data_IF_315446658428
#
_entry.id   IF_315446658428
#
_cell.length_a   1.000
_cell.length_b   1.000
_cell.length_c   1.000
_cell.angle_alpha   90.00
_cell.angle_beta   90.00
_cell.angle_gamma   90.00
#
_symmetry.space_group_name_H-M   'P 1'
#
loop_
_entity.id
_entity.type
_entity.pdbx_description
1 polymer ?
#
# COMPACT_ATOMS: atom_id res chain seq x y z
N UNK A 1 35.73 13.68 8.26
CA UNK A 1 35.32 12.01 8.37
C UNK A 1 34.13 12.40 8.94
N UNK A 2 32.96 11.69 8.22
CA UNK A 2 31.32 11.27 8.52
C UNK A 2 31.44 10.37 9.63
N UNK A 3 30.88 10.90 10.75
CA UNK A 3 30.41 9.80 11.88
C UNK A 3 30.04 8.56 11.51
N UNK A 4 30.63 7.73 11.55
CA UNK A 4 29.20 6.48 11.59
C UNK A 4 29.21 5.56 12.94
N UNK A 5 27.70 5.27 13.13
CA UNK A 5 27.22 4.21 14.43
C UNK A 5 26.82 3.16 14.11
N UNK A 6 28.27 2.35 14.99
CA UNK A 6 27.77 0.53 14.54
C UNK A 6 26.65 0.09 15.19
N UNK A 7 26.12 -0.10 14.13
CA UNK A 7 24.71 -1.28 14.32
C UNK A 7 25.16 -2.98 13.92
N UNK A 8 24.25 -3.22 14.95
CA UNK A 8 24.18 -4.76 14.87
C UNK A 8 22.87 -5.42 14.68
N UNK A 9 22.69 -6.47 13.97
CA UNK A 9 21.22 -6.56 13.88
C UNK A 9 21.52 -8.16 13.13
N UNK A 10 20.28 -8.96 13.63
CA UNK A 10 20.35 -10.39 13.44
C UNK A 10 19.12 -10.34 12.27
N UNK A 11 19.91 -11.21 11.24
CA UNK A 11 19.15 -11.83 10.17
C UNK A 11 18.40 -12.69 9.60
N UNK A 12 17.47 -13.13 9.27
CA UNK A 12 17.05 -14.57 8.83
C UNK A 12 17.80 -15.00 8.30
N UNK A 13 17.94 -16.66 7.79
CA UNK A 13 19.14 -16.74 6.44
C UNK A 13 18.72 -16.43 5.54
N UNK A 14 17.60 -16.88 5.06
CA UNK A 14 17.09 -16.46 3.97
C UNK A 14 17.53 -14.45 3.58
N UNK A 15 17.31 -13.46 4.42
CA UNK A 15 17.69 -12.52 4.40
C UNK A 15 19.61 -11.95 4.08
N UNK A 16 19.94 -13.10 5.00
CA UNK A 16 21.64 -12.76 4.69
C UNK A 16 21.92 -13.42 3.35
N UNK A 17 21.47 -14.32 2.79
CA UNK A 17 21.52 -14.99 1.54
C UNK A 17 21.03 -13.66 0.54
N UNK A 18 20.13 -13.17 0.69
CA UNK A 18 19.72 -11.96 -0.72
C UNK A 18 20.61 -11.11 -0.27
N UNK A 19 20.85 -10.47 1.06
CA UNK A 19 21.74 -9.28 1.06
C UNK A 19 22.90 -9.53 0.34
N UNK A 20 23.68 -10.47 0.64
CA UNK A 20 25.12 -11.27 0.35
C UNK A 20 24.59 -11.06 -1.58
N UNK A 21 23.61 -12.20 -1.97
CA UNK A 21 23.64 -12.12 -3.55
C UNK A 21 23.40 -10.38 -4.09
N UNK A 22 22.41 -9.41 -3.36
CA UNK A 22 22.40 -8.27 -4.19
C UNK A 22 23.48 -7.15 -3.96
N UNK A 23 24.27 -7.64 -2.72
CA UNK A 23 25.30 -6.83 -2.87
C UNK A 23 26.29 -6.72 -3.70
N UNK A 24 26.87 -8.24 -4.07
CA UNK A 24 27.57 -8.77 -4.98
C UNK A 24 27.63 -8.58 -6.55
N UNK A 25 26.10 -8.31 -6.59
CA UNK A 25 24.80 -8.32 -8.11
C UNK A 25 25.61 -6.81 -8.48
N UNK A 26 25.32 -5.75 -7.62
CA UNK A 26 25.32 -4.40 -7.50
C UNK A 26 26.95 -3.74 -7.40
N UNK A 27 27.69 -4.68 -7.16
CA UNK A 27 29.39 -4.39 -7.07
C UNK A 27 29.59 -3.42 -5.43
N UNK A 28 28.78 -3.52 -4.82
CA UNK A 28 28.98 -2.87 -3.54
C UNK A 28 28.94 -3.67 -2.13
N UNK A 29 29.43 -2.94 -1.44
CA UNK A 29 29.26 -3.74 0.21
C UNK A 29 28.31 -4.21 0.65
N UNK A 30 27.65 -4.80 1.49
CA UNK A 30 26.80 -4.78 2.30
C UNK A 30 26.42 -4.30 3.33
N UNK A 31 27.26 -3.87 3.77
CA UNK A 31 27.14 -2.22 4.10
C UNK A 31 26.42 -1.26 3.95
N UNK A 32 26.95 -0.83 2.82
CA UNK A 32 26.70 0.10 2.09
C UNK A 32 25.21 -0.23 1.12
N UNK A 33 24.68 -1.38 1.12
CA UNK A 33 23.58 -1.98 0.19
C UNK A 33 22.94 -1.74 1.71
N UNK A 34 22.91 -1.78 2.98
CA UNK A 34 22.51 -1.52 4.00
C UNK A 34 21.73 -0.18 3.93
N UNK A 35 23.15 0.84 4.42
CA UNK A 35 22.74 2.63 3.85
C UNK A 35 21.84 2.65 2.96
N UNK A 36 22.40 2.18 1.40
CA UNK A 36 21.42 2.75 0.56
C UNK A 36 19.46 2.25 0.89
N UNK A 37 19.57 1.24 1.42
CA UNK A 37 18.35 0.46 1.61
C UNK A 37 17.45 1.38 2.66
N UNK A 38 18.06 1.99 3.72
CA UNK A 38 17.70 3.04 4.75
C UNK A 38 17.03 4.13 4.06
N UNK A 39 18.24 4.77 3.43
CA UNK A 39 17.56 5.88 2.64
C UNK A 39 17.02 5.87 1.44
N UNK A 40 16.48 4.83 0.93
CA UNK A 40 15.56 4.53 -0.01
C UNK A 40 13.96 5.16 0.39
N UNK A 41 14.26 4.10 1.93
CA UNK A 41 12.98 3.90 3.51
C UNK A 41 12.87 5.22 3.56
N UNK A 42 13.46 6.31 3.82
CA UNK A 42 13.45 7.58 4.36
C UNK A 42 12.87 8.18 3.23
N UNK A 43 13.14 8.02 1.37
CA UNK A 43 12.27 9.11 1.05
C UNK A 43 11.11 8.60 0.23
N UNK A 44 10.70 7.15 0.85
CA UNK A 44 8.83 6.40 0.83
C UNK A 44 8.74 7.10 1.81
N UNK A 45 7.14 8.03 1.27
CA UNK A 45 6.45 8.06 2.38
C UNK A 45 5.86 6.78 3.02
N UNK A 46 5.99 6.96 4.40
CA UNK A 46 5.90 5.58 5.52
C UNK A 46 4.51 5.63 5.77
N UNK A 47 3.15 6.56 5.17
CA UNK A 47 2.03 6.13 4.60
C UNK A 47 1.68 7.54 3.49
N UNK A 48 0.71 6.92 2.87
CA UNK A 48 0.45 8.76 2.55
C UNK A 48 -0.26 9.50 3.08
N UNK A 49 0.43 10.67 3.55
CA UNK A 49 -0.05 11.57 4.60
C UNK A 49 -1.85 11.67 4.33
N UNK A 50 -2.19 11.09 5.79
CA UNK A 50 -4.11 11.42 6.10
C UNK A 50 -3.90 13.12 5.38
N UNK A 51 -4.34 13.32 4.35
CA UNK A 51 -4.83 14.83 4.10
C UNK A 51 -5.78 15.26 4.63
N UNK A 52 -5.79 15.64 5.54
CA UNK A 52 -6.97 16.75 6.28
C UNK A 52 -8.08 17.45 5.78
N UNK A 53 -7.58 17.92 4.74
CA UNK A 53 -8.20 18.99 4.28
C UNK A 53 -9.27 18.02 2.74
N UNK A 54 -8.51 16.73 2.16
CA UNK A 54 -9.37 15.45 1.58
C UNK A 54 -10.30 15.16 2.39
N UNK A 55 -9.70 14.95 3.50
CA UNK A 55 -10.80 13.92 4.20
C UNK A 55 -12.28 14.65 4.69
N UNK A 56 -11.91 15.82 5.42
CA UNK A 56 -13.04 16.95 5.53
C UNK A 56 -13.70 17.25 4.22
N UNK A 57 -13.28 17.40 3.22
CA UNK A 57 -13.77 17.38 1.65
C UNK A 57 -15.06 16.46 1.37
N UNK A 58 -14.36 15.38 1.61
CA UNK A 58 -14.88 14.08 0.90
C UNK A 58 -16.46 13.24 1.84
N UNK A 59 -15.64 13.90 3.20
CA UNK A 59 -16.90 14.04 4.34
C UNK A 59 -17.99 15.20 4.39
N UNK A 60 -17.99 16.12 4.24
CA UNK A 60 -18.91 16.87 3.34
C UNK A 60 -19.54 16.18 2.74
N UNK A 61 -18.99 15.51 1.21
CA UNK A 61 -19.53 15.20 0.14
C UNK A 61 -20.55 13.94 0.56
N UNK A 62 -20.12 13.18 1.51
CA UNK A 62 -20.92 11.95 1.81
C UNK A 62 -22.10 13.02 2.96
N UNK A 63 -22.21 13.56 3.87
CA UNK A 63 -23.02 14.62 4.28
C UNK A 63 -24.30 14.95 3.21
N UNK A 64 -23.38 15.05 2.25
CA UNK A 64 -24.63 15.90 1.47
C UNK A 64 -25.29 14.93 0.48
N UNK A 65 -24.72 14.05 0.08
CA UNK A 65 -25.21 13.19 -0.42
C UNK A 65 -26.38 12.13 0.67
N UNK A 66 -26.12 11.81 1.91
CA UNK A 66 -27.15 10.85 2.58
C UNK A 66 -28.34 11.57 2.94
N UNK A 67 -28.33 13.10 2.94
CA UNK A 67 -29.20 14.40 3.32
C UNK A 67 -30.20 13.85 2.00
N UNK A 68 -30.10 13.70 0.72
CA UNK A 68 -30.43 13.32 -0.54
C UNK A 68 -31.50 12.09 -0.17
N UNK A 69 -32.91 12.53 -0.20
CA UNK A 69 -33.73 11.40 0.41
C UNK A 69 -34.34 10.98 -1.22
N UNK A 70 -33.55 9.96 -1.54
CA UNK A 70 -33.28 9.06 -3.03
C UNK A 70 -34.45 8.42 -2.33
N UNK A 71 -36.04 8.38 -3.58
CA UNK A 71 -36.51 7.73 -3.41
C UNK A 71 -36.52 6.11 -3.25
N UNK A 72 -36.97 5.63 -2.16
CA UNK A 72 -36.61 4.01 -2.25
C UNK A 72 -37.61 3.72 -3.54
N UNK A 73 -37.57 3.42 -4.31
CA UNK A 73 -38.05 2.34 -5.31
C UNK A 73 -37.21 1.44 -4.88
N UNK A 74 -38.77 0.60 -5.17
CA UNK A 74 -38.19 -1.11 -4.82
C UNK A 74 -36.90 -1.59 -5.67
N UNK A 75 -36.01 -2.15 -5.03
CA UNK A 75 -34.71 -2.37 -6.07
C UNK A 75 -35.38 -3.72 -6.66
N UNK A 76 -35.70 -3.19 -7.84
CA UNK A 76 -36.60 -4.64 -9.50
C UNK A 76 -35.58 -5.67 -9.29
N UNK A 77 -33.98 -5.44 -8.57
CA UNK A 77 -33.29 -6.32 -8.48
C UNK A 77 -32.92 -6.98 -7.41
N UNK A 78 -33.16 -8.61 -7.05
CA UNK A 78 -31.86 -8.81 -5.82
C UNK A 78 -30.27 -9.37 -6.21
N UNK A 79 -29.98 -9.13 -4.87
CA UNK A 79 -28.12 -9.39 -4.81
C UNK A 79 -27.84 -10.40 -6.01
N UNK A 80 -28.41 -11.73 -5.57
CA UNK A 80 -28.26 -13.12 -6.17
C UNK A 80 -28.54 -13.14 -7.74
N UNK A 81 -29.72 -12.46 -8.23
CA UNK A 81 -29.97 -12.52 -9.79
C UNK A 81 -28.92 -11.44 -10.41
N UNK A 82 -27.91 -10.74 -9.64
CA UNK A 82 -26.83 -9.75 -10.05
C UNK A 82 -25.56 -10.88 -10.53
N UNK A 83 -25.62 -11.51 -9.34
CA UNK A 83 -24.49 -12.01 -9.26
C UNK A 83 -24.50 -13.31 -10.23
N UNK A 84 -25.60 -14.86 -10.19
CA UNK A 84 -25.85 -15.32 -11.27
C UNK A 84 -25.98 -14.42 -12.51
N UNK A 85 -26.22 -13.45 -12.66
CA UNK A 85 -26.16 -13.39 -14.70
C UNK A 85 -24.79 -12.79 -14.48
N UNK A 86 -24.05 -12.03 -13.85
CA UNK A 86 -22.52 -11.79 -13.74
C UNK A 86 -21.59 -13.16 -14.10
N UNK A 87 -22.24 -14.52 -13.02
CA UNK A 87 -21.02 -15.72 -13.33
C UNK A 87 -21.95 -16.31 -14.86
N UNK A 88 -22.93 -16.23 -14.85
CA UNK A 88 -23.43 -16.52 -16.60
C UNK A 88 -22.70 -16.17 -17.62
N UNK A 89 -22.73 -14.59 -17.42
CA UNK A 89 -22.02 -14.08 -18.84
C UNK A 89 -20.53 -14.57 -18.69
N UNK A 90 -19.68 -15.26 -18.07
CA UNK A 90 -18.29 -15.48 -17.85
C UNK A 90 -18.19 -16.96 -17.79
N UNK A 91 -19.19 -17.50 -17.99
CA UNK A 91 -19.27 -19.04 -18.19
C UNK A 91 -19.71 -20.07 -19.54
N UNK A 92 -19.51 -19.06 -20.51
CA UNK A 92 -19.45 -19.27 -21.94
C UNK A 92 -17.73 -19.49 -22.44
#
# INVERSE_FOLDING_TARGET
MSHMVRKQVYLEPDQDRLLKQRSKKLGVTESDLIRQGITQLSHQPAAVPLDRQAWQTELRFIKRRARVKTRAHERRWTRKELYDERIGRFSR
#
